data_IF_923592940050
#
_entry.id   IF_923592940050
#
_cell.length_a   1.000
_cell.length_b   1.000
_cell.length_c   1.000
_cell.angle_alpha   90.00
_cell.angle_beta   90.00
_cell.angle_gamma   90.00
#
_symmetry.space_group_name_H-M   'P 1'
#
loop_
_entity.id
_entity.type
_entity.pdbx_description
1 polymer ?
#
# COMPACT_ATOMS: atom_id res chain seq x y z
N UNK A 1 13.02 -31.47 9.25
CA UNK A 1 12.37 -32.13 10.10
C UNK A 1 12.99 -31.40 11.56
N UNK A 2 11.83 -30.38 12.16
CA UNK A 2 11.67 -30.10 13.69
C UNK A 2 10.18 -29.69 13.70
N UNK A 3 9.37 -30.40 14.63
CA UNK A 3 7.73 -29.92 14.67
C UNK A 3 7.58 -29.48 16.24
N UNK A 4 7.09 -28.27 15.80
CA UNK A 4 6.56 -27.52 17.09
C UNK A 4 5.57 -27.63 17.76
N UNK A 5 5.38 -28.71 18.58
CA UNK A 5 3.82 -28.83 19.16
C UNK A 5 3.52 -27.91 20.08
N UNK A 6 2.22 -26.75 19.42
CA UNK A 6 1.71 -25.61 20.70
C UNK A 6 0.66 -26.59 20.88
N UNK A 7 0.78 -26.80 22.58
CA UNK A 7 -0.62 -27.34 23.63
C UNK A 7 -0.92 -26.12 24.17
N UNK A 8 -2.02 -25.75 23.41
CA UNK A 8 -3.22 -24.97 23.87
C UNK A 8 -4.05 -25.09 25.45
N UNK A 9 -3.75 -24.89 26.22
CA UNK A 9 -4.57 -24.91 27.69
C UNK A 9 -5.51 -23.82 27.47
N UNK A 10 -6.70 -24.17 27.89
CA UNK A 10 -7.40 -23.35 27.93
C UNK A 10 -7.67 -22.73 29.31
N UNK A 11 -7.55 -20.98 29.65
CA UNK A 11 -8.28 -20.83 30.92
C UNK A 11 -9.85 -20.85 31.35
N UNK A 12 -10.27 -20.87 32.46
CA UNK A 12 -11.84 -21.48 32.70
C UNK A 12 -12.03 -19.97 33.05
N UNK A 13 -13.17 -19.03 32.60
CA UNK A 13 -14.03 -18.72 32.88
C UNK A 13 -14.15 -18.69 34.83
N UNK A 14 -13.56 -17.28 35.31
CA UNK A 14 -14.67 -17.73 36.61
C UNK A 14 -15.47 -16.03 37.30
N UNK A 15 -16.36 -16.22 37.88
CA UNK A 15 -17.25 -14.94 38.22
C UNK A 15 -16.74 -13.75 38.30
N UNK A 16 -17.78 -13.04 38.35
CA UNK A 16 -17.82 -11.79 39.50
C UNK A 16 -17.04 -10.69 39.03
N UNK A 17 -17.49 -8.87 38.38
CA UNK A 17 -17.76 -8.34 39.68
C UNK A 17 -18.88 -7.74 38.88
N UNK A 18 -19.93 -7.25 39.57
CA UNK A 18 -21.30 -6.35 39.82
C UNK A 18 -20.69 -4.74 39.55
N UNK A 19 -20.73 -4.18 38.12
CA UNK A 19 -20.57 -2.56 38.42
C UNK A 19 -22.17 -1.63 38.50
N UNK A 20 -22.41 -0.97 39.36
CA UNK A 20 -23.25 -0.22 39.56
C UNK A 20 -22.93 1.00 38.64
N UNK A 21 -24.03 1.84 37.67
CA UNK A 21 -23.88 2.91 37.27
C UNK A 21 -23.77 3.77 38.01
N UNK A 22 -22.93 5.03 37.90
CA UNK A 22 -23.43 6.54 38.58
C UNK A 22 -23.98 7.43 37.55
N UNK A 23 -25.03 7.96 38.31
CA UNK A 23 -25.39 8.79 37.87
C UNK A 23 -24.83 10.20 37.70
N UNK A 24 -24.64 11.11 36.42
CA UNK A 24 -24.20 12.05 36.21
C UNK A 24 -25.25 12.85 35.63
N UNK A 25 -25.19 14.09 36.37
CA UNK A 25 -26.52 14.86 36.09
C UNK A 25 -25.21 15.83 35.12
N UNK A 26 -26.07 15.77 33.68
CA UNK A 26 -25.12 17.04 32.76
C UNK A 26 -26.30 17.71 32.41
N UNK A 27 -26.88 19.27 32.59
CA UNK A 27 -27.86 20.05 32.60
C UNK A 27 -27.89 20.65 31.22
N UNK A 28 -29.20 20.18 30.22
CA UNK A 28 -29.21 20.47 29.47
C UNK A 28 -29.32 22.25 29.17
N UNK A 29 -28.72 22.87 28.16
CA UNK A 29 -29.10 24.34 28.29
C UNK A 29 -29.82 24.06 26.63
N UNK A 30 -30.86 24.08 26.27
CA UNK A 30 -31.88 24.35 25.30
C UNK A 30 -31.76 25.21 24.46
N UNK A 31 -31.79 24.93 22.94
CA UNK A 31 -31.73 25.73 21.98
C UNK A 31 -32.73 24.47 21.13
N UNK A 32 -33.97 25.76 21.04
CA UNK A 32 -35.39 25.03 20.18
C UNK A 32 -34.90 25.27 18.52
N UNK A 33 -34.43 24.01 17.92
CA UNK A 33 -34.41 23.72 16.56
C UNK A 33 -35.48 23.38 16.25
N UNK A 34 -36.64 24.02 15.68
CA UNK A 34 -37.69 24.04 14.78
C UNK A 34 -38.11 22.53 14.00
N UNK A 35 -39.31 22.26 14.43
CA UNK A 35 -39.64 20.62 12.84
C UNK A 35 -38.99 21.30 11.32
N UNK A 36 -37.80 20.37 10.91
CA UNK A 36 -37.15 19.92 10.23
C UNK A 36 -38.21 18.99 9.41
N UNK A 37 -39.04 19.56 8.13
CA UNK A 37 -39.85 18.62 6.91
C UNK A 37 -38.98 17.59 6.54
N UNK A 38 -39.22 16.45 7.32
CA UNK A 38 -38.90 15.27 6.98
C UNK A 38 -39.63 15.24 5.83
N UNK A 39 -38.90 14.93 4.69
CA UNK A 39 -39.67 14.64 3.11
C UNK A 39 -40.41 13.11 3.78
N UNK A 40 -41.21 12.48 2.89
CA UNK A 40 -42.13 11.05 3.56
C UNK A 40 -40.89 10.70 3.17
N UNK A 41 -40.85 8.99 3.77
CA UNK A 41 -40.42 7.71 3.13
C UNK A 41 -40.39 7.62 2.17
N UNK A 42 -39.34 7.73 0.74
CA UNK A 42 -39.68 6.91 -0.20
C UNK A 42 -39.97 6.00 -0.37
N UNK A 43 -41.04 5.26 -1.33
CA UNK A 43 -40.98 4.22 -1.62
C UNK A 43 -39.88 3.25 -1.72
N UNK A 44 -39.08 2.06 -1.28
CA UNK A 44 -38.12 1.20 -1.52
C UNK A 44 -38.17 1.62 -3.06
N UNK A 45 -36.48 1.78 -3.47
CA UNK A 45 -36.23 1.73 -4.56
C UNK A 45 -36.87 0.06 -5.60
N UNK A 46 -37.55 0.07 -6.23
CA UNK A 46 -37.88 -1.68 -6.96
C UNK A 46 -37.10 -2.10 -7.16
N UNK A 47 -36.23 -3.71 -6.46
CA UNK A 47 -35.19 -4.23 -7.04
C UNK A 47 -35.04 -3.59 -8.54
N UNK A 48 -33.71 -3.41 -8.57
CA UNK A 48 -32.97 -3.16 -9.77
C UNK A 48 -33.06 -4.56 -9.85
N UNK A 49 -33.42 -4.85 -10.97
CA UNK A 49 -32.99 -6.57 -11.46
C UNK A 49 -31.60 -6.53 -11.32
N UNK A 50 -30.98 -7.33 -10.13
CA UNK A 50 -30.08 -7.95 -10.04
C UNK A 50 -29.14 -7.74 -10.95
N UNK A 51 -28.02 -7.54 -11.00
CA UNK A 51 -26.69 -7.23 -12.63
C UNK A 51 -27.35 -8.70 -13.06
N UNK A 52 -26.83 -8.69 -14.62
CA UNK A 52 -26.85 -9.01 -15.64
C UNK A 52 -25.87 -10.88 -15.19
N UNK A 53 -26.47 -11.83 -15.56
CA UNK A 53 -25.32 -12.88 -15.36
C UNK A 53 -24.15 -12.17 -15.55
N UNK A 54 -23.25 -12.74 -14.58
CA UNK A 54 -22.02 -12.11 -15.50
C UNK A 54 -21.81 -13.62 -16.76
N UNK A 55 -22.34 -12.95 -17.78
CA UNK A 55 -21.74 -13.91 -18.56
C UNK A 55 -20.70 -13.47 -19.13
N UNK A 56 -19.93 -14.53 -18.95
CA UNK A 56 -18.30 -14.33 -20.26
C UNK A 56 -18.92 -14.35 -21.55
N UNK A 57 -18.63 -13.65 -22.56
CA UNK A 57 -19.19 -13.01 -23.29
C UNK A 57 -18.54 -13.46 -24.46
N UNK A 58 -17.42 -14.59 -24.50
CA UNK A 58 -16.93 -15.07 -25.27
C UNK A 58 -15.30 -16.18 -24.41
N UNK A 59 -15.72 -17.24 -24.70
CA UNK A 59 -14.35 -18.12 -24.02
C UNK A 59 -12.94 -17.38 -24.16
N UNK A 60 -13.24 -16.69 -24.91
CA UNK A 60 -11.48 -16.05 -25.10
C UNK A 60 -11.14 -14.32 -24.18
N UNK A 61 -12.12 -13.73 -23.27
CA UNK A 61 -12.50 -13.09 -22.65
C UNK A 61 -11.90 -13.28 -21.43
N UNK A 62 -12.16 -14.33 -20.53
CA UNK A 62 -10.76 -15.48 -19.63
C UNK A 62 -9.66 -16.03 -19.93
N UNK A 63 -9.19 -15.64 -20.86
CA UNK A 63 -7.86 -15.92 -21.33
C UNK A 63 -6.70 -15.48 -21.04
N UNK A 64 -5.76 -15.44 -20.37
CA UNK A 64 -4.37 -14.60 -19.85
C UNK A 64 -4.07 -14.24 -21.55
N UNK A 65 -3.49 -12.65 -21.53
CA UNK A 65 -3.96 -12.20 -23.06
C UNK A 65 -1.81 -12.06 -23.58
N UNK A 66 -1.94 -12.31 -24.66
CA UNK A 66 -0.50 -12.87 -25.41
C UNK A 66 0.57 -11.35 -24.40
N UNK A 67 -0.14 -10.45 -24.82
CA UNK A 67 0.68 -9.14 -24.36
C UNK A 67 0.64 -9.10 -22.79
N UNK A 68 0.55 -10.04 -21.92
CA UNK A 68 1.64 -9.87 -20.98
C UNK A 68 2.32 -9.87 -20.79
N UNK A 69 3.02 -9.12 -19.73
CA UNK A 69 4.27 -8.48 -19.84
C UNK A 69 5.35 -7.92 -20.67
N UNK A 70 4.74 -7.87 -21.57
CA UNK A 70 4.97 -7.05 -23.36
C UNK A 70 4.89 -5.76 -23.40
N UNK A 71 4.58 -4.92 -21.72
CA UNK A 71 3.93 -3.52 -21.89
C UNK A 71 5.16 -2.75 -22.16
N UNK A 72 5.22 -1.95 -22.78
CA UNK A 72 5.93 -0.54 -23.92
C UNK A 72 6.20 0.63 -22.43
N UNK A 73 5.52 0.23 -21.79
CA UNK A 73 6.22 1.50 -20.14
C UNK A 73 7.22 0.76 -19.45
N UNK A 74 6.98 -0.37 -18.96
CA UNK A 74 8.09 -1.46 -18.60
C UNK A 74 9.54 -1.17 -19.72
N UNK A 75 9.64 -1.80 -20.61
CA UNK A 75 10.33 -1.50 -21.34
C UNK A 75 11.28 -0.09 -21.58
N UNK A 76 10.20 0.81 -21.52
CA UNK A 76 11.02 2.04 -21.24
C UNK A 76 11.68 2.79 -20.30
N UNK A 77 10.96 2.29 -19.23
CA UNK A 77 11.67 2.58 -17.89
C UNK A 77 13.17 1.56 -17.17
N UNK A 78 12.86 0.45 -17.75
CA UNK A 78 14.21 -0.46 -18.36
C UNK A 78 15.27 0.09 -18.65
N UNK A 79 14.95 0.49 -20.36
CA UNK A 79 16.26 1.02 -21.23
C UNK A 79 16.64 2.82 -20.18
N UNK A 80 15.48 3.28 -20.08
CA UNK A 80 16.08 4.84 -19.21
C UNK A 80 17.01 4.13 -18.34
N UNK A 81 16.60 3.41 -17.08
CA UNK A 81 17.44 2.71 -16.40
C UNK A 81 18.59 2.38 -16.61
N UNK A 82 18.68 1.69 -17.37
CA UNK A 82 20.29 0.86 -18.26
C UNK A 82 20.87 1.93 -18.54
N UNK A 83 20.05 2.98 -19.21
CA UNK A 83 20.99 4.19 -19.80
C UNK A 83 21.91 4.87 -18.90
N UNK A 84 20.73 5.02 -17.83
CA UNK A 84 21.72 6.12 -16.58
C UNK A 84 23.17 5.24 -15.99
N UNK A 85 22.43 4.28 -15.56
CA UNK A 85 23.44 3.25 -15.30
C UNK A 85 24.51 3.24 -15.97
N UNK A 86 24.65 3.22 -17.32
CA UNK A 86 25.53 3.01 -18.02
C UNK A 86 26.73 3.96 -18.36
N UNK A 87 25.90 5.30 -18.17
CA UNK A 87 26.18 6.84 -18.32
C UNK A 87 27.65 6.87 -16.78
N UNK A 88 26.76 6.12 -15.89
CA UNK A 88 27.81 6.21 -14.79
C UNK A 88 28.65 5.49 -14.17
N UNK A 89 28.44 4.28 -14.44
CA UNK A 89 29.60 3.39 -15.33
C UNK A 89 30.79 4.18 -16.14
N UNK A 90 30.48 4.68 -17.22
CA UNK A 90 31.28 4.79 -18.06
C UNK A 90 31.88 6.54 -17.94
N UNK A 91 31.60 7.29 -16.97
CA UNK A 91 31.73 8.34 -16.54
C UNK A 91 32.95 7.79 -15.46
N UNK A 92 32.52 7.10 -14.41
CA UNK A 92 32.68 6.22 -13.35
C UNK A 92 35.07 5.75 -13.79
N UNK A 93 34.30 4.99 -14.58
CA UNK A 93 35.54 4.11 -15.17
C UNK A 93 36.43 5.29 -16.07
N UNK A 94 36.02 6.12 -16.51
CA UNK A 94 37.08 7.69 -16.72
C UNK A 94 37.11 8.20 -16.29
N UNK A 95 36.51 8.69 -15.21
CA UNK A 95 37.00 9.45 -14.23
C UNK A 95 38.43 8.60 -13.64
N UNK A 96 38.09 7.02 -13.18
CA UNK A 96 39.33 6.47 -12.34
C UNK A 96 40.67 6.22 -13.17
N UNK A 97 40.80 6.95 -14.58
CA UNK A 97 41.85 6.24 -15.06
C UNK A 97 42.13 7.74 -15.85
N UNK A 98 41.68 8.44 -15.96
CA UNK A 98 41.98 9.80 -16.59
C UNK A 98 42.31 11.02 -15.61
N UNK A 99 41.71 10.98 -14.53
CA UNK A 99 41.88 11.58 -13.37
C UNK A 99 42.95 11.43 -12.43
N UNK A 100 43.75 12.47 -12.25
CA UNK A 100 45.14 13.11 -11.67
C UNK A 100 45.14 12.52 -10.17
N UNK A 101 43.58 13.35 -9.54
CA UNK A 101 43.58 12.89 -7.86
C UNK A 101 42.95 11.90 -7.65
N UNK A 102 43.87 11.27 -6.65
CA UNK A 102 43.56 9.83 -5.87
C UNK A 102 41.91 9.39 -5.49
N UNK A 103 41.67 10.86 -4.65
CA UNK A 103 40.14 11.00 -4.58
C UNK A 103 39.08 11.34 -5.88
N UNK A 104 39.07 11.79 -6.62
CA UNK A 104 38.20 11.55 -7.83
C UNK A 104 38.70 10.86 -8.55
N UNK A 105 39.68 9.67 -8.59
CA UNK A 105 39.53 8.84 -9.10
C UNK A 105 38.61 6.98 -8.12
N UNK A 106 39.21 7.27 -7.03
CA UNK A 106 38.18 6.36 -6.19
C UNK A 106 36.95 6.86 -6.01
N UNK A 107 36.21 8.27 -6.40
CA UNK A 107 34.84 8.52 -6.27
C UNK A 107 34.62 8.61 -7.92
N UNK A 108 35.14 7.78 -8.99
CA UNK A 108 34.65 7.92 -10.19
C UNK A 108 34.72 6.33 -10.19
N UNK A 109 35.37 5.29 -9.37
CA UNK A 109 35.14 4.25 -9.41
C UNK A 109 33.95 3.59 -7.92
N UNK A 110 33.90 4.59 -7.48
CA UNK A 110 32.19 4.65 -6.77
C UNK A 110 30.84 4.40 -7.67
N UNK A 111 31.05 6.02 -8.58
CA UNK A 111 29.82 5.61 -9.32
C UNK A 111 29.79 4.55 -9.91
N UNK A 112 30.51 3.34 -10.22
CA UNK A 112 30.21 1.92 -10.63
C UNK A 112 29.30 0.94 -9.81
N UNK A 113 29.83 0.69 -8.24
CA UNK A 113 28.63 0.07 -7.66
C UNK A 113 29.15 0.72 -6.03
N UNK A 114 28.15 0.69 -5.52
CA UNK A 114 28.51 0.86 -3.65
C UNK A 114 29.65 0.34 -3.07
N UNK A 115 30.45 1.03 -2.72
CA UNK A 115 31.41 0.91 -2.05
C UNK A 115 32.46 0.26 -3.12
N UNK A 116 32.43 0.20 -4.45
CA UNK A 116 33.91 0.04 -5.18
C UNK A 116 35.05 0.74 -4.79
N UNK A 117 34.80 2.24 -4.35
CA UNK A 117 36.12 2.71 -4.52
C UNK A 117 37.10 2.50 -3.63
N UNK A 118 36.21 1.98 -2.40
CA UNK A 118 37.31 1.19 -1.14
C UNK A 118 37.95 0.03 -2.08
N UNK A 119 37.64 -0.66 -2.84
CA UNK A 119 38.65 -1.39 -3.37
C UNK A 119 39.82 -1.30 -3.69
N UNK A 120 40.15 -0.25 -4.71
CA UNK A 120 41.06 1.09 -5.12
C UNK A 120 42.09 1.70 -4.24
N UNK A 121 41.54 1.38 -2.78
CA UNK A 121 42.37 1.71 -1.38
C UNK A 121 43.46 0.73 -0.88
N UNK A 122 42.70 -0.32 -0.73
CA UNK A 122 43.70 -1.61 -0.77
C UNK A 122 43.85 -1.91 0.53
N UNK A 123 43.32 -0.85 1.38
CA UNK A 123 43.63 -1.59 3.07
C UNK A 123 42.98 -1.90 3.99
N UNK A 124 43.11 -3.00 5.02
CA UNK A 124 42.06 -3.34 5.73
C UNK A 124 40.75 -2.83 6.29
N UNK A 125 41.06 -1.68 6.67
CA UNK A 125 40.16 -0.52 6.91
C UNK A 125 38.88 -0.44 5.75
N UNK A 126 40.06 -0.53 4.71
CA UNK A 126 38.87 0.20 3.04
C UNK A 126 38.32 -0.83 3.23
N UNK A 127 38.68 -2.11 2.67
CA UNK A 127 38.54 -3.69 2.47
C UNK A 127 37.10 -4.00 3.60
N UNK A 128 37.28 -3.67 5.28
CA UNK A 128 35.75 -3.75 5.86
C UNK A 128 34.94 -2.93 5.71
N UNK A 129 34.98 -1.23 5.25
CA UNK A 129 34.29 -0.80 4.79
C UNK A 129 33.55 -1.00 3.58
N UNK A 130 34.28 -1.61 2.63
CA UNK A 130 33.55 -2.11 1.14
C UNK A 130 32.56 -3.57 1.12
N UNK A 131 33.27 -4.09 2.40
CA UNK A 131 32.18 -5.55 3.02
C UNK A 131 30.73 -4.86 3.78
N UNK A 132 30.83 -4.00 4.22
CA UNK A 132 30.16 -3.19 5.06
C UNK A 132 29.28 -2.52 4.05
N UNK A 133 29.58 -1.96 2.63
CA UNK A 133 28.46 -0.81 1.91
C UNK A 133 27.81 -2.59 1.25
N UNK A 134 28.48 -3.49 1.03
CA UNK A 134 27.80 -4.58 0.37
C UNK A 134 26.61 -5.41 1.17
N UNK A 135 27.14 -4.99 2.48
CA UNK A 135 25.77 -5.34 3.43
C UNK A 135 24.93 -4.21 3.71
N UNK A 136 24.83 -3.08 3.59
CA UNK A 136 24.68 -1.89 3.27
C UNK A 136 22.94 -2.57 2.50
N UNK A 137 23.77 -2.58 0.99
CA UNK A 137 22.55 -2.70 0.04
C UNK A 137 21.93 -3.25 -0.14
N UNK A 138 21.85 -4.98 0.45
CA UNK A 138 20.14 -5.35 0.99
C UNK A 138 19.71 -4.93 1.90
N UNK A 139 20.54 -4.91 3.21
CA UNK A 139 19.77 -3.85 4.52
C UNK A 139 18.40 -2.72 3.70
N UNK A 140 19.25 -1.53 3.42
CA UNK A 140 18.79 -0.54 2.63
C UNK A 140 17.77 -1.03 1.43
N UNK A 141 17.41 -2.28 0.45
CA UNK A 141 16.77 -2.48 0.21
C UNK A 141 15.52 -2.48 0.85
N UNK A 142 15.85 -3.54 1.47
CA UNK A 142 14.50 -4.20 2.66
C UNK A 142 14.28 -3.15 3.45
N UNK A 143 14.53 -1.86 3.84
CA UNK A 143 14.22 -1.10 4.55
C UNK A 143 13.39 0.06 3.42
N UNK A 144 13.87 0.10 2.57
CA UNK A 144 13.20 0.72 1.25
C UNK A 144 12.03 -0.19 0.73
N UNK A 145 11.96 -1.28 0.63
CA UNK A 145 10.97 -2.17 0.71
C UNK A 145 9.89 -2.25 2.05
N UNK A 146 10.38 -2.42 3.06
CA UNK A 146 9.62 -2.27 4.52
C UNK A 146 8.84 -0.68 4.80
N UNK A 147 9.18 0.22 4.39
CA UNK A 147 8.77 1.35 4.69
C UNK A 147 8.86 2.44 3.93
N UNK A 148 9.00 2.31 2.37
CA UNK A 148 8.91 3.23 1.15
C UNK A 148 10.05 4.14 0.92
N UNK A 149 10.81 3.82 2.27
CA UNK A 149 12.38 5.01 1.85
C UNK A 149 13.39 5.38 1.27
N UNK A 150 12.76 5.83 -0.12
CA UNK A 150 13.77 5.68 -1.07
C UNK A 150 15.26 6.54 -0.77
N UNK A 151 15.39 7.00 0.11
CA UNK A 151 16.44 8.14 0.80
C UNK A 151 17.69 7.09 1.00
N UNK A 152 17.67 5.59 1.55
CA UNK A 152 18.20 5.11 2.27
C UNK A 152 19.14 3.87 1.11
N UNK A 153 18.91 3.89 0.04
CA UNK A 153 19.56 3.17 -0.98
C UNK A 153 20.49 4.35 -1.63
N UNK A 154 20.12 5.68 -1.65
CA UNK A 154 21.17 6.78 -2.39
C UNK A 154 21.69 7.01 -1.30
N UNK A 155 21.86 7.43 0.31
CA UNK A 155 23.03 7.03 0.84
C UNK A 155 23.78 6.07 0.67
N UNK A 156 23.53 4.86 0.72
CA UNK A 156 24.52 3.98 0.79
C UNK A 156 25.12 3.73 -0.31
N UNK A 157 24.37 4.15 -1.56
CA UNK A 157 25.32 4.14 -2.59
C UNK A 157 26.18 5.56 -2.77
N UNK A 158 25.78 6.72 -2.65
CA UNK A 158 26.48 7.47 -2.52
C UNK A 158 27.59 7.88 -1.25
N UNK A 159 27.10 7.86 -0.41
CA UNK A 159 27.41 7.80 1.16
C UNK A 159 29.21 6.65 0.85
N UNK A 160 28.69 5.76 0.42
CA UNK A 160 29.81 4.39 0.13
C UNK A 160 30.87 5.20 -0.72
N UNK A 161 30.43 5.85 -1.72
CA UNK A 161 31.41 6.75 -2.62
C UNK A 161 31.80 7.78 -2.29
N UNK A 162 31.49 8.67 -1.60
CA UNK A 162 32.01 9.98 -0.55
C UNK A 162 32.97 9.57 0.00
N UNK A 163 32.59 8.60 0.67
CA UNK A 163 33.16 8.04 2.25
C UNK A 163 34.31 7.41 1.66
N UNK A 164 34.53 6.62 0.41
CA UNK A 164 36.35 6.13 -0.23
C UNK A 164 36.97 7.22 -0.33
N UNK A 165 36.18 8.46 -1.52
CA UNK A 165 36.86 9.36 -1.63
C UNK A 165 37.67 10.19 -0.29
N UNK A 166 37.32 10.48 0.72
CA UNK A 166 37.32 10.75 1.48
C UNK A 166 38.58 10.08 2.31
N UNK A 167 38.73 8.52 2.40
CA UNK A 167 38.96 7.49 3.35
C UNK A 167 40.80 7.52 2.26
N UNK A 168 40.69 7.57 1.19
CA UNK A 168 41.51 7.38 0.21
C UNK A 168 43.16 8.50 0.73
N UNK A 169 42.62 9.69 1.21
CA UNK A 169 43.73 10.93 1.02
C UNK A 169 44.36 10.92 0.28
N UNK A 170 45.69 11.39 0.25
CA UNK A 170 47.09 10.97 -0.87
C UNK A 170 47.55 9.21 -0.76
N UNK A 171 46.98 8.56 -0.04
CA UNK A 171 47.36 7.25 -0.89
C UNK A 171 47.47 6.67 -2.36
N UNK A 172 48.84 5.82 -2.44
CA UNK A 172 48.37 5.42 -3.88
C UNK A 172 47.15 4.66 -4.30
N UNK A 173 46.53 4.40 -5.28
CA UNK A 173 45.61 3.79 -5.79
C UNK A 173 45.54 2.63 -6.91
N UNK A 174 45.25 1.48 -6.38
CA UNK A 174 45.24 0.43 -7.07
C UNK A 174 44.51 0.20 -8.05
N UNK A 175 45.20 0.26 -9.15
CA UNK A 175 44.54 0.48 -10.65
C UNK A 175 44.19 -0.60 -11.26
N UNK A 176 44.63 -1.99 -11.07
CA UNK A 176 43.68 -3.28 -10.98
C UNK A 176 42.44 -3.18 -10.83
N UNK A 177 41.81 -2.08 -9.92
CA UNK A 177 40.49 -2.49 -9.19
C UNK A 177 39.72 -2.08 -10.38
N UNK A 178 40.40 -0.80 -11.01
CA UNK A 178 39.29 -0.47 -12.07
C UNK A 178 38.86 -1.70 -13.51
N UNK A 179 39.95 -2.77 -13.68
CA UNK A 179 39.92 -3.39 -14.47
C UNK A 179 38.93 -4.86 -13.69
N UNK A 180 39.10 -4.81 -12.58
CA UNK A 180 37.94 -6.07 -12.04
C UNK A 180 36.65 -5.10 -12.32
N UNK A 181 36.20 -4.07 -11.81
CA UNK A 181 34.70 -3.68 -11.70
C UNK A 181 35.05 -3.44 -13.39
N UNK A 182 35.49 -3.19 -14.41
CA UNK A 182 35.15 -3.37 -15.36
C UNK A 182 34.89 -4.40 -16.62
N UNK A 183 34.88 -5.81 -15.67
CA UNK A 183 34.28 -7.21 -16.03
C UNK A 183 33.36 -6.98 -14.98
N UNK A 184 33.47 -7.20 -13.42
CA UNK A 184 32.63 -8.00 -12.82
C UNK A 184 31.18 -7.41 -13.38
N UNK A 185 30.38 -6.20 -13.03
CA UNK A 185 29.45 -5.06 -13.01
C UNK A 185 28.57 -5.71 -14.96
N UNK A 186 29.54 -5.27 -15.69
CA UNK A 186 29.26 -5.97 -17.14
C UNK A 186 28.60 -7.59 -17.21
N UNK A 187 29.61 -8.68 -16.91
CA UNK A 187 29.04 -10.46 -16.48
C UNK A 187 28.22 -10.06 -15.58
N UNK A 188 28.05 -9.82 -14.32
CA UNK A 188 26.58 -9.72 -13.66
C UNK A 188 25.14 -9.50 -14.58
N UNK A 189 25.22 -8.43 -15.35
CA UNK A 189 24.10 -7.56 -15.98
C UNK A 189 24.08 -8.41 -16.93
N UNK A 190 24.63 -8.94 -17.69
CA UNK A 190 24.39 -10.11 -18.67
C UNK A 190 23.63 -11.35 -17.79
N UNK A 191 24.33 -11.95 -16.38
CA UNK A 191 23.68 -13.35 -16.22
C UNK A 191 22.61 -12.69 -15.70
N UNK A 192 22.13 -11.31 -15.21
CA UNK A 192 20.71 -11.10 -14.69
C UNK A 192 19.42 -11.09 -15.64
N UNK A 193 20.47 -10.18 -17.05
CA UNK A 193 19.49 -10.45 -18.47
C UNK A 193 18.80 -11.65 -18.69
N UNK A 194 19.81 -12.58 -18.97
CA UNK A 194 20.34 -13.78 -18.93
C UNK A 194 18.46 -14.92 -18.63
N UNK A 195 19.08 -14.48 -16.85
CA UNK A 195 18.04 -15.45 -16.52
C UNK A 195 16.73 -14.84 -16.26
N UNK A 196 16.36 -13.21 -16.58
CA UNK A 196 15.12 -13.09 -16.69
C UNK A 196 14.82 -13.34 -17.68
N UNK A 197 15.65 -13.32 -19.15
CA UNK A 197 15.12 -14.10 -20.55
C UNK A 197 14.81 -15.42 -20.20
N UNK A 198 15.34 -15.91 -19.45
CA UNK A 198 15.01 -17.61 -19.38
C UNK A 198 13.33 -17.66 -18.37
N UNK A 199 13.30 -16.57 -17.57
CA UNK A 199 12.29 -16.81 -16.68
C UNK A 199 11.09 -16.12 -17.52
N UNK A 200 10.90 -15.30 -18.36
CA UNK A 200 9.91 -14.74 -19.45
C UNK A 200 9.28 -15.54 -20.22
N UNK A 201 10.68 -16.44 -20.93
CA UNK A 201 10.28 -17.62 -21.66
C UNK A 201 9.74 -19.11 -21.00
N UNK A 202 9.64 -19.03 -19.82
CA UNK A 202 9.30 -19.96 -18.55
C UNK A 202 7.63 -19.61 -18.72
N UNK A 203 7.60 -18.69 -18.28
CA UNK A 203 6.30 -17.52 -17.95
C UNK A 203 5.16 -17.72 -19.30
N UNK A 204 5.76 -17.24 -20.43
CA UNK A 204 5.02 -17.94 -21.64
C UNK A 204 4.43 -19.07 -21.96
N UNK A 205 5.14 -20.39 -21.42
CA UNK A 205 4.64 -22.21 -21.18
C UNK A 205 3.39 -21.97 -19.83
N UNK A 206 4.18 -21.50 -18.76
CA UNK A 206 3.04 -21.60 -17.88
C UNK A 206 1.80 -20.63 -17.99
N UNK A 207 1.68 -19.55 -18.98
CA UNK A 207 0.21 -18.93 -19.27
C UNK A 207 -0.25 -19.93 -20.64
N UNK A 208 0.20 -20.54 -20.97
CA UNK A 208 0.05 -21.73 -22.08
C UNK A 208 -0.35 -22.79 -21.62
N UNK A 209 -0.05 -23.13 -20.77
CA UNK A 209 -0.64 -24.23 -19.45
C UNK A 209 -1.87 -23.68 -18.78
N UNK A 210 -2.26 -22.49 -18.30
CA UNK A 210 -3.00 -21.67 -17.42
C UNK A 210 -4.51 -21.61 -18.56
N UNK A 211 -4.13 -21.15 -19.54
CA UNK A 211 -4.89 -20.86 -20.27
C UNK A 211 -5.65 -22.62 -20.98
N UNK A 212 -5.19 -23.58 -21.20
CA UNK A 212 -5.62 -24.58 -21.31
C UNK A 212 -6.92 -24.65 -20.49
N UNK A 213 -7.01 -24.42 -18.78
CA UNK A 213 -7.91 -24.98 -17.55
C UNK A 213 -8.72 -23.45 -17.59
N UNK A 214 -8.39 -22.51 -17.72
CA UNK A 214 -8.88 -20.93 -16.95
C UNK A 214 -10.49 -20.64 -17.53
N UNK A 215 -10.46 -21.21 -18.70
CA UNK A 215 -11.81 -21.09 -19.13
C UNK A 215 -12.37 -22.03 -18.37
N UNK A 216 -12.66 -23.79 -17.85
CA UNK A 216 -13.46 -24.86 -17.26
C UNK A 216 -13.24 -24.25 -15.96
N UNK A 217 -12.58 -23.55 -15.46
CA UNK A 217 -12.20 -23.29 -14.30
C UNK A 217 -13.65 -22.18 -13.83
N UNK A 218 -13.53 -21.31 -14.65
CA UNK A 218 -14.26 -20.10 -14.41
C UNK A 218 -15.56 -20.29 -14.77
N UNK A 219 -16.22 -22.10 -15.63
CA UNK A 219 -17.31 -22.19 -15.66
C UNK A 219 -17.61 -22.85 -14.48
N UNK A 220 -16.89 -24.09 -13.81
CA UNK A 220 -16.76 -24.62 -12.84
C UNK A 220 -16.94 -23.88 -11.57
N UNK A 221 -16.83 -22.74 -11.84
CA UNK A 221 -16.76 -21.80 -10.54
C UNK A 221 -18.52 -20.99 -10.79
N UNK A 222 -18.58 -20.74 -11.65
CA UNK A 222 -19.90 -20.41 -11.68
C UNK A 222 -21.02 -21.07 -11.73
N UNK A 223 -20.68 -22.38 -12.23
CA UNK A 223 -21.66 -23.43 -12.27
C UNK A 223 -21.57 -24.22 -10.71
N UNK A 224 -21.04 -24.03 -10.48
CA UNK A 224 -20.81 -24.52 -8.51
C UNK A 224 -21.51 -23.17 -7.82
N UNK A 225 -21.69 -21.86 -8.36
CA UNK A 225 -21.82 -21.11 -7.75
C UNK A 225 -22.97 -21.09 -6.91
N UNK A 226 -23.14 -21.24 -5.59
CA UNK A 226 -24.21 -21.43 -4.50
C UNK A 226 -25.32 -20.07 -4.80
N UNK A 227 -26.38 -20.25 -5.10
CA UNK A 227 -27.68 -19.38 -5.16
C UNK A 227 -27.03 -17.88 -3.97
N UNK A 228 -27.45 -17.10 -3.96
CA UNK A 228 -27.48 -16.01 -3.12
C UNK A 228 -28.65 -16.17 -2.01
N UNK A 229 -28.99 -16.66 -0.90
CA UNK A 229 -30.19 -16.95 -0.01
C UNK A 229 -31.13 -15.42 -0.52
N UNK A 230 -32.34 -15.94 -0.64
CA UNK A 230 -33.71 -15.00 -0.81
C UNK A 230 -33.39 -14.01 0.76
N UNK A 231 -33.57 -12.68 -0.31
CA UNK A 231 -33.77 -11.24 0.34
C UNK A 231 -34.59 -11.47 2.12
N UNK A 232 -33.94 -10.98 3.42
CA UNK A 232 -34.42 -11.35 4.30
C UNK A 232 -34.74 -12.49 4.93
N UNK A 233 -33.90 -14.01 4.20
CA UNK A 233 -33.76 -15.60 4.65
C UNK A 233 -32.56 -15.12 5.55
N UNK A 234 -31.93 -14.37 5.79
CA UNK A 234 -30.49 -14.48 6.16
C UNK A 234 -30.67 -14.27 7.34
N UNK A 235 -29.67 -15.33 8.61
CA UNK A 235 -29.80 -15.03 9.26
C UNK A 235 -28.42 -15.77 10.01
N UNK A 236 -28.24 -14.32 11.40
CA UNK A 236 -26.82 -15.07 12.00
C UNK A 236 -26.83 -15.61 13.13
N UNK A 237 -25.88 -16.56 13.09
CA UNK A 237 -25.75 -17.61 14.41
C UNK A 237 -25.35 -17.46 15.20
N UNK A 238 -25.24 -17.40 16.77
CA UNK A 238 -25.11 -16.60 17.91
C UNK A 238 -23.72 -16.19 17.86
N UNK A 239 -22.63 -17.07 17.49
CA UNK A 239 -21.16 -17.11 17.18
C UNK A 239 -21.12 -15.84 16.68
N UNK A 240 -21.64 -15.12 15.38
CA UNK A 240 -21.27 -14.49 14.24
C UNK A 240 -22.28 -13.58 14.95
N UNK A 241 -23.18 -12.84 15.65
CA UNK A 241 -24.02 -12.31 16.46
C UNK A 241 -22.97 -11.20 17.35
N UNK A 242 -22.30 -11.90 18.21
CA UNK A 242 -21.12 -11.86 18.99
C UNK A 242 -20.23 -11.03 18.54
N UNK A 243 -19.91 -11.73 17.08
CA UNK A 243 -18.44 -11.06 16.63
C UNK A 243 -19.28 -9.42 15.97
N UNK A 244 -20.07 -9.68 15.87
CA UNK A 244 -20.53 -7.94 14.99
C UNK A 244 -20.84 -7.13 15.93
N UNK A 245 -21.35 -7.68 17.32
CA UNK A 245 -21.01 -6.71 18.68
C UNK A 245 -19.96 -6.49 18.81
N UNK A 246 -18.81 -7.47 18.94
CA UNK A 246 -17.49 -6.74 19.24
C UNK A 246 -17.29 -5.99 18.23
N UNK A 247 -17.21 -5.85 16.76
CA UNK A 247 -17.37 -4.99 15.97
C UNK A 247 -17.83 -3.68 16.29
N UNK A 248 -19.01 -3.85 16.21
CA UNK A 248 -19.67 -2.65 16.83
C UNK A 248 -19.10 -1.50 17.71
N UNK A 249 -19.10 -2.22 18.66
CA UNK A 249 -18.27 -1.70 20.31
C UNK A 249 -16.65 -0.80 19.55
N UNK A 250 -16.20 -1.64 19.05
CA UNK A 250 -14.99 -1.14 18.63
C UNK A 250 -15.00 -0.69 17.55
N UNK A 251 -15.75 -0.13 17.15
CA UNK A 251 -15.87 1.46 16.17
C UNK A 251 -16.80 2.23 16.88
N UNK A 252 -17.73 2.23 17.74
CA UNK A 252 -18.39 2.92 18.90
C UNK A 252 -16.95 3.61 20.34
N UNK A 253 -16.29 2.66 20.41
CA UNK A 253 -14.83 3.37 21.33
C UNK A 253 -14.89 4.82 20.90
N UNK A 254 -14.21 5.62 21.93
CA UNK A 254 -13.59 6.64 21.51
C UNK A 254 -12.21 7.15 21.28
N UNK A 255 -11.45 5.72 21.48
CA UNK A 255 -9.81 5.50 21.81
C UNK A 255 -9.73 4.28 20.50
N UNK A 256 -8.44 3.93 20.63
CA UNK A 256 -7.74 2.98 20.37
C UNK A 256 -7.34 1.90 20.39
N UNK A 257 -7.26 1.35 21.82
CA UNK A 257 -7.56 0.42 22.60
C UNK A 257 -8.17 -0.95 22.28
N UNK A 258 -9.14 -0.97 21.66
CA UNK A 258 -9.50 -2.06 20.87
C UNK A 258 -9.09 -1.92 19.46
N UNK A 259 -7.79 -1.43 19.01
CA UNK A 259 -6.99 -1.42 17.57
C UNK A 259 -5.68 -2.15 17.71
N UNK A 260 -5.14 -3.30 17.21
CA UNK A 260 -3.54 -3.26 17.25
C UNK A 260 -2.92 -2.56 16.58
N UNK A 261 -2.19 -1.69 17.18
CA UNK A 261 -0.95 -0.98 16.65
C UNK A 261 0.23 -1.30 16.84
N UNK A 262 0.76 -1.83 15.37
CA UNK A 262 1.68 -2.67 15.15
C UNK A 262 2.81 -1.25 14.55
N UNK A 263 2.28 -0.86 13.37
CA UNK A 263 3.24 -0.19 12.69
C UNK A 263 1.91 0.96 11.89
N UNK A 264 2.42 2.10 11.02
CA UNK A 264 1.67 2.36 10.19
C UNK A 264 2.05 2.33 8.98
N UNK A 265 2.74 1.83 8.05
CA UNK A 265 4.07 2.01 7.09
C UNK A 265 3.73 1.23 6.14
N UNK A 266 2.48 -0.33 7.27
CA UNK A 266 2.38 -1.12 6.00
C UNK A 266 1.12 -1.92 6.01
N UNK A 267 0.84 -3.51 5.77
CA UNK A 267 -0.35 -4.12 5.56
C UNK A 267 -0.51 -4.23 7.46
N UNK A 268 -0.01 -4.12 8.53
CA UNK A 268 -0.43 -3.68 10.18
C UNK A 268 -1.03 -2.53 10.19
N UNK A 269 -0.81 -1.37 9.49
CA UNK A 269 -1.65 0.11 10.24
C UNK A 269 -2.97 -0.48 10.38
N UNK A 270 -3.03 1.03 11.11
CA UNK A 270 -4.76 0.52 11.91
C UNK A 270 -5.72 1.40 11.00
N UNK A 271 -5.27 2.00 10.01
CA UNK A 271 -6.20 2.12 8.57
C UNK A 271 -6.75 1.36 8.23
N UNK A 272 -6.36 0.01 8.06
CA UNK A 272 -6.73 -1.57 7.67
C UNK A 272 -7.99 -1.68 8.33
N UNK A 273 -7.82 -1.88 9.53
CA UNK A 273 -8.86 -2.30 10.93
C UNK A 273 -10.07 -1.56 10.79
N UNK A 274 -9.31 -0.25 10.55
CA UNK A 274 -10.75 1.00 10.44
C UNK A 274 -11.58 1.19 9.09
N UNK A 275 -11.15 0.58 8.07
CA UNK A 275 -11.40 0.51 6.48
C UNK A 275 -12.60 -0.69 6.58
N UNK A 276 -11.92 -1.86 7.35
CA UNK A 276 -12.53 -2.91 7.13
C UNK A 276 -13.57 -3.66 8.23
N UNK A 277 -13.66 -2.50 9.55
CA UNK A 277 -14.97 -2.33 10.19
C UNK A 277 -16.10 -1.77 9.31
N UNK A 278 -15.57 -0.75 8.72
CA UNK A 278 -16.76 -0.17 7.74
C UNK A 278 -17.36 -1.01 6.94
N UNK A 279 -16.65 -2.25 6.20
CA UNK A 279 -16.79 -2.78 5.08
C UNK A 279 -17.45 -4.00 5.80
N UNK A 280 -17.32 -4.45 6.86
CA UNK A 280 -18.40 -5.23 7.58
C UNK A 280 -19.60 -4.63 8.37
N UNK A 281 -19.67 -3.80 8.69
CA UNK A 281 -20.39 -3.31 9.03
C UNK A 281 -21.48 -2.76 7.57
N UNK A 282 -21.04 -2.34 6.75
CA UNK A 282 -22.05 -1.60 5.75
C UNK A 282 -22.95 -3.20 5.15
N UNK A 283 -21.97 -4.39 4.94
CA UNK A 283 -22.56 -5.37 4.35
C UNK A 283 -23.33 -6.21 5.40
N UNK A 284 -23.43 -5.95 6.60
CA UNK A 284 -23.88 -6.38 7.76
C UNK A 284 -25.42 -5.71 7.68
N UNK A 285 -25.40 -4.54 8.06
CA UNK A 285 -26.62 -3.26 7.61
C UNK A 285 -27.48 -3.89 6.50
N UNK A 286 -26.40 -4.10 5.18
CA UNK A 286 -26.99 -4.11 3.89
C UNK A 286 -27.81 -5.49 3.70
N UNK A 287 -27.16 -6.90 3.78
CA UNK A 287 -27.90 -8.22 4.23
C UNK A 287 -28.92 -9.22 5.37
N UNK A 288 -28.63 -8.53 6.33
CA UNK A 288 -28.60 -8.67 7.45
C UNK A 288 -29.89 -7.84 8.74
N UNK A 289 -29.50 -6.81 8.81
CA UNK A 289 -29.84 -5.54 9.74
C UNK A 289 -30.04 -4.22 8.91
N UNK A 290 -31.02 -4.31 7.84
CA UNK A 290 -31.41 -2.91 6.99
C UNK A 290 -32.11 -1.68 7.42
N UNK A 291 -32.63 -2.37 8.68
CA UNK A 291 -33.61 -1.20 9.92
C UNK A 291 -32.82 -1.04 11.03
N UNK A 292 -30.94 -1.24 10.96
CA UNK A 292 -30.49 -1.26 12.27
C UNK A 292 -29.43 -0.06 12.11
N UNK A 293 -30.16 1.12 11.98
CA UNK A 293 -29.09 2.28 11.51
C UNK A 293 -28.56 2.93 12.70
N UNK A 294 -28.98 3.09 13.90
CA UNK A 294 -28.29 3.66 14.90
C UNK A 294 -26.74 2.99 15.29
N UNK A 295 -26.68 2.33 15.93
CA UNK A 295 -25.05 2.44 16.41
C UNK A 295 -24.14 1.70 15.14
N UNK A 296 -24.83 1.02 14.17
CA UNK A 296 -24.16 0.57 13.41
C UNK A 296 -23.34 1.75 12.65
N UNK A 297 -24.46 3.14 11.98
CA UNK A 297 -23.76 4.53 11.07
C UNK A 297 -23.02 4.80 12.23
N UNK A 298 -23.12 5.20 13.26
CA UNK A 298 -22.30 5.82 14.15
C UNK A 298 -20.95 4.86 14.40
N UNK A 299 -20.70 3.59 14.77
CA UNK A 299 -19.65 2.89 14.49
C UNK A 299 -19.09 2.98 13.50
N UNK A 300 -19.65 2.80 11.99
CA UNK A 300 -18.96 3.67 10.77
C UNK A 300 -18.44 4.50 10.67
N UNK A 301 -19.17 6.07 11.28
CA UNK A 301 -18.92 7.39 11.11
C UNK A 301 -17.54 7.38 12.26
N UNK A 302 -17.62 6.90 12.92
CA UNK A 302 -16.33 7.07 14.28
C UNK A 302 -14.90 6.41 13.47
N UNK A 303 -15.09 5.20 12.69
CA UNK A 303 -14.40 4.62 11.97
C UNK A 303 -13.60 5.45 11.10
N UNK A 304 -14.12 5.79 10.03
CA UNK A 304 -13.81 6.77 8.98
C UNK A 304 -13.82 8.44 9.73
N UNK A 305 -14.12 8.73 10.51
CA UNK A 305 -13.53 9.92 11.16
C UNK A 305 -12.22 10.00 11.73
N UNK A 306 -12.10 8.42 12.47
CA UNK A 306 -10.94 8.61 13.37
C UNK A 306 -9.70 8.34 12.31
N UNK A 307 -10.00 7.63 11.22
CA UNK A 307 -8.82 7.73 9.54
C UNK A 307 -8.28 8.36 9.21
N UNK A 308 -9.12 10.35 9.59
CA UNK A 308 -8.64 10.85 9.16
C UNK A 308 -7.70 11.67 10.20
N UNK A 309 -7.34 11.26 11.18
CA UNK A 309 -6.87 11.84 12.50
C UNK A 309 -5.42 11.93 12.22
N UNK A 310 -4.22 12.53 13.39
CA UNK A 310 -3.18 12.70 12.83
C UNK A 310 -2.41 10.74 13.33
N UNK A 311 -2.93 10.62 14.19
CA UNK A 311 -2.26 9.11 15.02
C UNK A 311 -2.62 7.81 13.55
N UNK A 312 -3.07 7.97 12.53
CA UNK A 312 -3.75 7.33 11.19
C UNK A 312 -2.66 7.66 9.92
N UNK A 313 -3.00 9.49 9.64
CA UNK A 313 -2.13 9.70 8.79
C UNK A 313 -0.74 10.39 8.98
N UNK A 314 -0.28 10.31 10.25
CA UNK A 314 0.98 11.17 10.10
C UNK A 314 2.48 9.98 9.35
N UNK A 315 2.19 8.97 8.96
CA UNK A 315 2.84 8.03 8.26
C UNK A 315 3.04 8.56 6.90
N UNK A 316 2.19 9.24 5.99
CA UNK A 316 2.28 9.66 4.84
C UNK A 316 3.20 10.82 4.79
N UNK A 317 3.37 11.92 5.82
CA UNK A 317 4.81 12.81 6.09
C UNK A 317 5.96 11.89 6.06
N UNK A 318 6.35 10.90 6.61
CA UNK A 318 7.66 10.30 6.19
C UNK A 318 7.68 9.64 4.88
N UNK A 319 6.89 8.94 4.27
CA UNK A 319 6.73 8.54 3.68
C UNK A 319 6.66 9.57 1.73
N UNK A 320 6.25 10.96 2.10
CA UNK A 320 6.19 12.06 1.38
C UNK A 320 7.52 12.39 1.22
N UNK A 321 8.52 12.63 2.53
CA UNK A 321 9.37 13.26 2.69
C UNK A 321 10.82 12.19 2.43
N UNK A 322 10.89 10.96 2.49
CA UNK A 322 11.56 10.15 2.66
C UNK A 322 11.61 9.03 1.65
N UNK A 323 10.25 9.35 0.66
CA UNK A 323 10.10 7.98 -0.23
C UNK A 323 9.55 8.88 -1.58
N UNK A 324 9.02 10.10 -1.66
CA UNK A 324 9.16 11.14 -2.82
C UNK A 324 10.03 12.33 -2.83
N UNK A 325 10.41 12.58 -1.87
CA UNK A 325 11.42 13.82 -1.52
C UNK A 325 10.59 15.08 -1.79
N UNK A 326 9.60 15.39 -1.19
CA UNK A 326 8.61 16.54 -1.19
C UNK A 326 8.57 16.46 0.58
N UNK A 327 9.29 18.01 0.38
CA UNK A 327 9.54 18.51 1.97
C UNK A 327 8.13 19.52 2.57
N UNK A 328 7.33 19.95 1.86
CA UNK A 328 6.20 20.89 2.47
C UNK A 328 5.17 20.20 1.70
N UNK A 329 4.62 19.81 0.85
CA UNK A 329 3.02 19.04 0.39
C UNK A 329 3.08 17.63 0.26
N UNK A 330 2.45 17.29 1.76
CA UNK A 330 2.33 15.90 1.95
C UNK A 330 0.41 15.70 1.39
N UNK A 331 -0.58 16.28 0.87
CA UNK A 331 -1.50 15.96 0.58
C UNK A 331 -2.02 14.30 0.14
N UNK A 332 -2.38 13.59 1.42
CA UNK A 332 -2.38 11.97 1.12
C UNK A 332 -3.11 12.07 -0.49
N UNK A 333 -3.96 12.40 -0.74
CA UNK A 333 -4.81 12.50 -1.80
C UNK A 333 -4.24 12.91 -3.61
N UNK A 334 -3.29 13.80 -3.20
CA UNK A 334 -3.00 14.68 -4.34
C UNK A 334 -2.23 13.50 -4.90
N UNK A 335 -1.28 12.35 -5.02
CA UNK A 335 -0.71 11.93 -5.70
C UNK A 335 0.23 10.66 -5.04
N UNK A 336 -0.30 9.38 -5.35
CA UNK A 336 -0.14 8.22 -4.62
C UNK A 336 -0.54 7.87 -3.60
N UNK A 337 -0.54 7.12 -2.84
CA UNK A 337 -1.30 6.66 -1.31
C UNK A 337 -2.63 6.10 -1.59
N UNK A 338 -2.95 5.14 -3.06
CA UNK A 338 -3.99 4.42 -3.20
C UNK A 338 -4.53 3.85 -1.73
N UNK A 339 -4.04 3.54 -1.07
CA UNK A 339 -3.86 2.72 0.15
C UNK A 339 -5.32 3.44 1.13
N UNK A 340 -4.81 4.51 1.22
CA UNK A 340 -5.48 5.76 1.99
C UNK A 340 -7.06 5.84 1.15
N UNK A 341 -6.25 6.46 -0.17
CA UNK A 341 -7.52 7.27 -0.88
C UNK A 341 -8.73 6.37 -1.21
N UNK A 342 -8.11 5.05 -2.01
CA UNK A 342 -8.75 3.94 -2.33
C UNK A 342 -10.14 3.55 -1.88
N UNK A 343 -9.15 3.00 -0.34
CA UNK A 343 -9.98 2.64 0.85
C UNK A 343 -10.94 3.23 1.41
N UNK A 344 -10.38 4.56 1.58
CA UNK A 344 -11.69 5.04 1.77
C UNK A 344 -12.53 5.57 0.98
N UNK A 345 -12.47 5.63 -0.04
CA UNK A 345 -13.28 5.52 -1.34
C UNK A 345 -14.18 4.54 -1.14
N UNK A 346 -14.11 3.66 -1.01
CA UNK A 346 -14.55 2.22 -0.93
C UNK A 346 -15.19 2.44 0.31
N UNK A 347 -14.45 2.57 1.53
CA UNK A 347 -15.49 2.26 2.55
C UNK A 347 -17.22 3.60 3.03
N UNK A 348 -16.76 3.99 2.56
CA UNK A 348 -17.26 5.69 2.30
C UNK A 348 -18.31 5.35 1.00
N UNK A 349 -18.24 4.63 0.25
CA UNK A 349 -18.91 4.16 -0.46
C UNK A 349 -20.42 3.54 -0.08
N UNK A 350 -19.62 2.32 0.83
CA UNK A 350 -20.71 1.37 0.94
C UNK A 350 -21.50 1.79 2.06
N UNK A 351 -20.69 2.87 3.01
CA UNK A 351 -21.20 3.14 4.15
C UNK A 351 -22.14 4.39 4.00
N UNK A 352 -22.53 5.17 2.96
CA UNK A 352 -23.35 5.79 2.35
C UNK A 352 -24.57 5.11 0.99
N UNK A 353 -24.13 3.78 1.00
CA UNK A 353 -25.11 3.46 0.47
C UNK A 353 -25.98 2.56 0.64
N UNK A 354 -25.23 2.18 2.54
CA UNK A 354 -26.05 1.04 3.22
C UNK A 354 -27.29 1.40 3.94
N UNK A 355 -26.47 2.76 4.78
CA UNK A 355 -27.10 3.91 5.74
C UNK A 355 -28.10 4.99 4.80
N UNK A 356 -27.92 5.73 3.33
CA UNK A 356 -28.61 6.22 2.97
C UNK A 356 -28.00 7.74 3.59
N UNK A 357 -27.17 7.88 4.44
CA UNK A 357 -26.68 9.16 5.23
C UNK A 357 -25.18 9.34 3.78
N UNK A 358 -25.78 10.90 3.35
CA UNK A 358 -24.96 11.57 2.46
C UNK A 358 -24.14 12.77 2.72
N UNK A 359 -23.83 13.39 4.16
CA UNK A 359 -23.17 14.00 4.63
C UNK A 359 -21.88 13.83 3.98
N UNK A 360 -21.12 12.73 3.50
CA UNK A 360 -19.45 12.60 3.03
C UNK A 360 -19.55 13.32 1.41
N UNK A 361 -20.31 13.89 0.88
CA UNK A 361 -20.93 14.51 -0.02
C UNK A 361 -20.90 15.96 0.01
N UNK A 362 -20.63 16.51 1.10
CA UNK A 362 -20.90 17.80 1.71
C UNK A 362 -19.47 18.63 1.18
N UNK A 363 -19.20 19.66 1.04
CA UNK A 363 -17.72 20.17 0.80
C UNK A 363 -16.92 20.25 1.77
N UNK A 364 -15.82 19.97 1.38
CA UNK A 364 -15.14 19.96 2.19
C UNK A 364 -15.24 19.38 3.95
N UNK A 365 -16.08 18.32 3.57
CA UNK A 365 -16.35 17.69 5.14
C UNK A 365 -14.96 16.51 5.71
N UNK A 366 -14.18 16.26 4.84
CA UNK A 366 -13.13 15.38 4.84
C UNK A 366 -11.84 16.46 5.38
N UNK A 367 -11.43 16.08 6.57
CA UNK A 367 -10.19 16.75 6.62
C UNK A 367 -9.45 15.72 7.02
N UNK A 368 -8.15 15.39 6.33
CA UNK A 368 -6.84 14.79 6.12
C UNK A 368 -5.50 15.40 7.70
N UNK A 369 -5.80 15.10 8.70
CA UNK A 369 -4.92 15.51 9.86
C UNK A 369 -3.80 15.02 9.64
N UNK A 370 -2.51 15.59 8.86
CA UNK A 370 -1.01 15.19 8.33
C UNK A 370 -0.17 15.10 9.67
N UNK A 371 -0.61 16.15 10.24
CA UNK A 371 0.27 17.22 11.44
C UNK A 371 -0.11 18.26 11.77
N UNK A 372 0.15 18.79 13.01
CA UNK A 372 -0.24 19.92 13.45
C UNK A 372 -0.86 21.13 12.76
N UNK A 373 0.28 21.06 11.99
CA UNK A 373 0.24 22.72 11.12
C UNK A 373 -0.19 22.42 9.92
N UNK A 374 -0.78 20.88 9.22
CA UNK A 374 -0.87 20.60 8.30
C UNK A 374 -1.99 19.62 7.55
N UNK A 375 -2.96 19.99 7.33
CA UNK A 375 -4.30 19.51 7.01
C UNK A 375 -5.15 19.66 5.39
N UNK A 376 -5.24 18.81 5.08
CA UNK A 376 -6.26 19.03 4.14
C UNK A 376 -7.32 18.58 3.72
N UNK A 377 -8.39 19.48 3.41
CA UNK A 377 -9.74 19.63 3.27
C UNK A 377 -10.11 19.11 1.95
N UNK A 378 -11.57 17.91 1.71
CA UNK A 378 -12.05 17.33 0.40
C UNK A 378 -13.79 17.10 1.13
N UNK A 379 -13.99 16.73 -0.15
CA UNK A 379 -15.03 15.76 -0.11
C UNK A 379 -15.35 14.48 -0.75
N UNK A 380 -16.07 13.53 -0.69
CA UNK A 380 -16.08 12.65 -1.43
C UNK A 380 -16.12 12.69 -2.76
N UNK A 381 -16.51 13.83 -3.19
CA UNK A 381 -16.21 13.77 -4.66
C UNK A 381 -15.02 14.13 -5.28
N UNK A 382 -14.13 15.07 -4.87
CA UNK A 382 -13.09 15.56 -5.20
C UNK A 382 -11.75 14.04 -4.75
N UNK A 383 -12.26 13.30 -3.88
CA UNK A 383 -11.18 11.95 -3.44
C UNK A 383 -11.51 11.36 -4.54
N UNK A 384 -12.59 11.19 -4.73
CA UNK A 384 -13.27 10.15 -6.57
C UNK A 384 -12.41 10.99 -7.80
N UNK A 385 -12.41 12.49 -7.63
CA UNK A 385 -11.46 13.02 -8.93
C UNK A 385 -10.15 12.99 -8.81
N UNK A 386 -9.57 12.69 -7.24
CA UNK A 386 -8.25 12.74 -7.07
C UNK A 386 -7.68 10.76 -7.61
N UNK A 387 -8.21 10.13 -6.94
CA UNK A 387 -8.37 8.81 -7.51
C UNK A 387 -8.30 8.07 -8.98
N UNK A 388 -9.22 9.30 -10.14
CA UNK A 388 -9.24 9.02 -11.29
C UNK A 388 -8.09 9.86 -11.82
N UNK A 389 -8.01 10.67 -11.37
CA UNK A 389 -6.54 11.82 -12.14
C UNK A 389 -5.41 10.98 -11.73
N UNK A 390 -5.61 10.42 -10.62
CA UNK A 390 -3.94 9.37 -10.27
C UNK A 390 -4.00 8.54 -11.45
N UNK A 391 -5.00 7.35 -11.55
CA UNK A 391 -5.34 6.29 -13.02
C UNK A 391 -4.66 6.97 -14.23
N UNK A 392 -5.34 8.38 -14.67
CA UNK A 392 -5.09 8.75 -15.76
C UNK A 392 -3.67 9.00 -16.04
N UNK A 393 -3.06 9.67 -14.98
CA UNK A 393 -1.79 10.10 -15.51
C UNK A 393 -1.08 9.24 -15.23
N UNK A 394 -0.96 7.98 -14.52
CA UNK A 394 0.04 7.18 -13.98
C UNK A 394 0.13 6.13 -15.73
N UNK A 395 1.35 5.78 -16.02
CA UNK A 395 1.76 5.12 -17.68
C UNK A 395 1.49 3.81 -17.33
N UNK A 396 1.29 3.09 -16.07
CA UNK A 396 1.40 1.81 -16.02
C UNK A 396 -0.39 1.55 -15.79
N UNK A 397 -1.53 2.57 -15.76
CA UNK A 397 -3.07 2.79 -15.39
C UNK A 397 -3.23 1.90 -13.84
N UNK A 398 -1.71 2.63 -13.01
CA UNK A 398 -1.97 2.08 -11.97
C UNK A 398 -1.86 2.84 -10.68
N UNK A 399 -1.84 2.90 -9.67
CA UNK A 399 -2.52 4.16 -8.81
C UNK A 399 -1.55 3.62 -7.55
N UNK A 400 -0.14 4.23 -7.27
CA UNK A 400 0.62 3.22 -6.44
C UNK A 400 0.06 3.54 -5.17
N UNK A 401 0.53 2.47 -3.78
CA UNK A 401 0.68 2.81 -2.33
C UNK A 401 1.25 3.94 -2.03
N UNK A 402 2.65 3.80 -1.86
CA UNK A 402 3.60 4.54 -1.26
C UNK A 402 4.38 4.62 -3.02
N UNK A 403 5.43 5.57 -2.39
CA UNK A 403 5.82 6.45 -3.93
C UNK A 403 6.69 5.65 -4.51
N UNK A 404 6.27 4.67 -5.94
CA UNK A 404 6.87 4.48 -6.67
C UNK A 404 6.38 2.68 -6.71
N UNK A 405 5.70 2.68 -5.00
CA UNK A 405 5.35 1.33 -4.97
C UNK A 405 3.81 0.39 -5.73
N UNK A 406 3.69 -0.62 -6.42
CA UNK A 406 2.18 -0.67 -6.46
C UNK A 406 1.80 -2.35 -6.20
N UNK A 407 0.71 -2.05 -5.57
CA UNK A 407 0.35 -3.40 -5.39
C UNK A 407 -0.91 -3.97 -5.93
N UNK A 408 -1.13 -5.33 -5.91
CA UNK A 408 -2.40 -5.43 -6.80
C UNK A 408 -3.42 -5.23 -6.04
N UNK A 409 -3.14 -5.97 -4.88
CA UNK A 409 -4.69 -5.55 -3.92
C UNK A 409 -5.51 -4.38 -3.76
N UNK A 410 -3.95 -3.08 -3.64
CA UNK A 410 -4.83 -2.03 -3.44
C UNK A 410 -5.68 -1.74 -4.20
N UNK A 411 -5.05 -1.90 -5.81
CA UNK A 411 -5.38 -1.64 -6.75
C UNK A 411 -6.98 -1.95 -7.21
N UNK A 412 -6.97 -3.72 -6.72
CA UNK A 412 -8.75 -4.26 -6.97
C UNK A 412 -10.04 -3.04 -6.45
N UNK A 413 -9.73 -2.44 -5.04
CA UNK A 413 -10.28 -1.66 -4.28
C UNK A 413 -10.71 -0.36 -4.98
N UNK A 414 -9.23 0.14 -5.80
CA UNK A 414 -9.82 1.11 -6.14
C UNK A 414 -10.66 0.73 -7.68
N UNK A 415 -10.92 -0.18 -8.03
CA UNK A 415 -11.50 -0.96 -9.57
C UNK A 415 -13.06 -0.49 -8.82
N UNK A 416 -13.51 -0.97 -7.76
CA UNK A 416 -14.97 -1.09 -7.19
C UNK A 416 -14.82 -0.08 -6.23
N UNK A 417 -14.54 1.15 -6.47
CA UNK A 417 -14.85 1.73 -5.99
C UNK A 417 -15.25 3.10 -7.25
N UNK A 418 -14.97 3.07 -8.40
CA UNK A 418 -15.17 3.55 -9.68
C UNK A 418 -16.32 3.15 -10.03
#
# INVERSE_FOLDING_TARGET
MATLTQTQTSPQLSDATKIKPKENACTSNGSTLGPSNRSAPRKPLAPEKHPVPFEVAGDTDCLIPESVGLGIVKKHYQEQTLTRYFTLYAVGLFAFYYLQSPALRVLGLGLVFPGAGFTAIGTFRSTLAFLLSVIMVPVSLVTWFGIGFALFPVLVYFGSTIGAAYAVGDAPVIDRAGIVWAIVLPLAIYWTKSTAAKNNAIGFSKRSQRNKYVVQAVKDNVENATPAPAPGSRELDLKTLRFMQHIIERGLSDDYGYFDIIDQFREAAIRYQLYGLVDALAIFQTHYAPNFHGYISEACRNSLEKSLTKKVMNYWKWESMLGAFKLNDWDPIKKDNIMVSGYLAVAMGLYQSSSGDRRYLEKDCLEFVIDDGKHYKTDYRGLLQALENNWRENPFCLYPCEPKWTYTLCKINFYFSL
#
